data_IF_032854608018
#
_entry.id   IF_032854608018
#
_cell.length_a   1.000
_cell.length_b   1.000
_cell.length_c   1.000
_cell.angle_alpha   90.00
_cell.angle_beta   90.00
_cell.angle_gamma   90.00
#
_symmetry.space_group_name_H-M   'P 1'
#
loop_
_entity.id
_entity.type
_entity.pdbx_description
1 polymer ?
#
# COMPACT_ATOMS: atom_id res chain seq x y z
N UNK A 1 -18.34 -28.23 -75.45
CA UNK A 1 -17.27 -29.03 -76.00
C UNK A 1 -16.42 -29.82 -74.14
N UNK A 2 -17.59 -30.44 -73.40
CA UNK A 2 -16.37 -31.80 -72.92
C UNK A 2 -15.30 -31.46 -71.62
N UNK A 3 -15.45 -31.63 -70.74
CA UNK A 3 -15.40 -32.76 -70.42
C UNK A 3 -14.22 -33.60 -70.12
N UNK A 4 -13.09 -33.46 -69.26
CA UNK A 4 -12.36 -34.68 -68.66
C UNK A 4 -11.60 -35.05 -67.48
N UNK A 5 -12.19 -35.20 -66.54
CA UNK A 5 -11.13 -36.18 -65.31
C UNK A 5 -9.29 -36.01 -65.72
N UNK A 6 -8.53 -36.18 -64.46
CA UNK A 6 -8.55 -37.27 -63.60
C UNK A 6 -6.59 -36.84 -62.99
N UNK A 7 -6.84 -37.11 -61.97
CA UNK A 7 -5.44 -37.76 -61.37
C UNK A 7 -4.13 -36.47 -61.44
N UNK A 8 -4.29 -36.23 -60.16
CA UNK A 8 -2.63 -36.69 -59.47
C UNK A 8 -3.05 -35.76 -58.04
N UNK A 9 -2.34 -37.15 -57.19
CA UNK A 9 -2.14 -36.87 -55.75
C UNK A 9 -1.07 -36.08 -55.14
N UNK A 10 -1.60 -34.88 -54.75
CA UNK A 10 -0.43 -34.07 -54.03
C UNK A 10 -0.98 -32.83 -53.30
N UNK A 11 -1.38 -33.16 -52.50
CA UNK A 11 -1.47 -32.30 -51.37
C UNK A 11 -2.44 -32.75 -49.80
N UNK A 12 -0.86 -33.48 -49.59
CA UNK A 12 -1.14 -33.70 -47.72
C UNK A 12 -0.99 -32.44 -47.32
N UNK A 13 -1.31 -32.10 -45.86
CA UNK A 13 -1.07 -30.99 -45.54
C UNK A 13 -1.86 -29.88 -46.27
N UNK A 14 -3.43 -29.36 -45.22
CA UNK A 14 -3.41 -28.46 -44.76
C UNK A 14 -5.08 -28.08 -44.32
N UNK A 15 -5.24 -29.11 -43.32
CA UNK A 15 -6.69 -29.44 -42.63
C UNK A 15 -6.42 -29.64 -41.57
N UNK A 16 -5.39 -29.72 -40.96
CA UNK A 16 -4.99 -30.11 -39.41
C UNK A 16 -4.80 -28.71 -38.37
N UNK A 17 -6.21 -27.68 -38.92
CA UNK A 17 -5.84 -26.48 -38.14
C UNK A 17 -7.15 -26.48 -37.81
N UNK A 18 -8.45 -27.60 -37.69
CA UNK A 18 -9.33 -27.55 -36.35
C UNK A 18 -8.42 -26.40 -35.74
N UNK A 19 -8.79 -24.77 -35.28
CA UNK A 19 -8.36 -24.44 -33.85
C UNK A 19 -9.12 -24.96 -32.58
N UNK A 20 -8.92 -26.35 -32.27
CA UNK A 20 -9.68 -26.03 -30.96
C UNK A 20 -8.63 -25.39 -30.06
N UNK A 21 -9.24 -24.15 -30.31
CA UNK A 21 -8.84 -23.70 -29.07
C UNK A 21 -9.64 -24.02 -28.12
N UNK A 22 -8.89 -25.10 -26.84
CA UNK A 22 -8.76 -25.10 -25.61
C UNK A 22 -9.13 -24.11 -25.24
N UNK A 23 -10.20 -23.90 -24.45
CA UNK A 23 -9.99 -22.96 -23.42
C UNK A 23 -9.29 -23.53 -22.68
N UNK A 24 -8.09 -22.96 -22.48
CA UNK A 24 -6.82 -22.80 -21.70
C UNK A 24 -7.92 -22.19 -20.12
N UNK A 25 -8.44 -23.11 -19.37
CA UNK A 25 -8.74 -22.79 -18.21
C UNK A 25 -7.80 -22.22 -17.56
N UNK A 26 -7.09 -20.78 -17.92
CA UNK A 26 -6.47 -20.22 -16.48
C UNK A 26 -7.46 -20.05 -15.45
N UNK A 27 -7.56 -21.10 -14.99
CA UNK A 27 -7.95 -21.09 -13.58
C UNK A 27 -6.53 -20.54 -12.56
N UNK A 28 -6.74 -19.18 -13.05
CA UNK A 28 -5.43 -18.56 -12.34
C UNK A 28 -6.22 -18.16 -10.87
N UNK A 29 -6.55 -18.75 -10.24
CA UNK A 29 -6.95 -17.73 -8.37
C UNK A 29 -6.13 -16.64 -8.93
N UNK A 30 -6.83 -15.65 -9.22
CA UNK A 30 -6.38 -13.89 -9.31
C UNK A 30 -6.48 -13.89 -7.77
N UNK A 31 -5.82 -14.58 -6.84
CA UNK A 31 -5.89 -14.27 -5.14
C UNK A 31 -5.04 -12.51 -4.90
N UNK A 32 -6.42 -11.70 -4.94
CA UNK A 32 -5.73 -10.42 -4.22
C UNK A 32 -7.32 -9.62 -3.83
N UNK A 33 -6.57 -8.79 -2.98
CA UNK A 33 -7.68 -7.70 -2.41
C UNK A 33 -7.49 -6.38 -3.10
N UNK A 34 -8.81 -5.54 -3.00
CA UNK A 34 -8.84 -4.35 -3.65
C UNK A 34 -9.61 -3.59 -3.01
N UNK A 35 -9.11 -2.46 -2.02
CA UNK A 35 -9.98 -1.25 -1.57
C UNK A 35 -9.31 -0.09 -1.78
N UNK A 36 -10.82 0.35 -1.77
CA UNK A 36 -11.38 1.51 -2.29
C UNK A 36 -10.90 2.32 -1.18
N UNK A 37 -9.94 3.53 -1.74
CA UNK A 37 -9.51 4.57 -0.11
C UNK A 37 -9.88 5.90 -0.36
N UNK A 38 -10.43 6.59 0.41
CA UNK A 38 -10.72 8.27 0.03
C UNK A 38 -9.70 9.13 1.30
N UNK A 39 -9.53 10.30 0.70
CA UNK A 39 -9.03 12.02 1.21
C UNK A 39 -10.01 12.00 2.06
N UNK A 40 -9.43 12.18 3.27
CA UNK A 40 -10.31 13.12 4.46
C UNK A 40 -9.90 13.84 4.40
N UNK A 41 -10.30 15.38 4.05
CA UNK A 41 -10.15 16.52 3.79
C UNK A 41 -9.49 17.25 4.82
N UNK A 42 -10.17 16.96 6.14
CA UNK A 42 -10.21 17.83 7.50
C UNK A 42 -8.61 17.10 8.28
N UNK A 43 -8.21 16.03 8.05
CA UNK A 43 -6.78 15.86 8.50
C UNK A 43 -5.55 15.27 7.48
N UNK A 44 -6.44 14.93 6.08
CA UNK A 44 -5.41 15.10 4.84
C UNK A 44 -4.80 13.64 5.07
N UNK A 45 -5.45 12.51 5.81
CA UNK A 45 -5.62 11.32 6.19
C UNK A 45 -6.04 10.69 5.02
N UNK A 46 -5.82 9.61 4.50
CA UNK A 46 -6.54 8.47 3.79
C UNK A 46 -7.07 7.27 4.38
N UNK A 47 -8.30 7.04 4.14
CA UNK A 47 -9.06 6.27 4.70
C UNK A 47 -9.52 5.01 3.84
N UNK A 48 -9.75 3.83 4.12
CA UNK A 48 -10.42 2.67 3.36
C UNK A 48 -11.55 2.35 4.45
N UNK A 49 -12.60 1.71 3.54
CA UNK A 49 -13.81 1.39 4.19
C UNK A 49 -13.82 -0.34 4.54
N UNK A 50 -13.53 -0.86 5.15
CA UNK A 50 -13.45 -2.13 5.42
C UNK A 50 -14.73 -2.81 6.08
N UNK A 51 -15.21 -4.09 5.15
CA UNK A 51 -16.12 -5.20 5.54
C UNK A 51 -15.17 -6.27 6.99
N UNK A 52 -15.60 -5.91 8.23
CA UNK A 52 -15.14 -7.08 9.22
C UNK A 52 -16.00 -7.50 9.83
N UNK A 53 -15.81 -9.28 9.50
CA UNK A 53 -17.07 -10.23 10.02
C UNK A 53 -18.00 -9.93 9.35
N UNK A 54 -19.34 -10.68 10.72
CA UNK A 54 -20.68 -10.15 9.62
C UNK A 54 -21.63 -8.90 9.92
N UNK A 55 -20.41 -8.21 10.35
CA UNK A 55 -21.25 -6.34 10.66
C UNK A 55 -21.81 -5.92 9.56
N UNK A 56 -23.00 -5.33 9.85
CA UNK A 56 -23.41 -4.81 8.37
C UNK A 56 -23.25 -3.43 8.12
N UNK A 57 -22.65 -2.82 9.38
CA UNK A 57 -21.82 -1.36 8.82
C UNK A 57 -20.74 -1.44 8.99
N UNK A 58 -19.62 -1.34 7.69
CA UNK A 58 -18.16 -1.29 7.60
C UNK A 58 -17.51 -0.24 8.66
N UNK A 59 -15.73 -0.83 8.75
CA UNK A 59 -15.09 0.46 9.76
C UNK A 59 -14.49 0.93 8.82
N UNK A 60 -14.15 2.53 9.14
CA UNK A 60 -13.53 3.22 8.67
C UNK A 60 -12.13 3.42 9.20
N UNK A 61 -10.93 3.08 8.34
CA UNK A 61 -9.48 2.56 8.38
C UNK A 61 -8.86 3.56 8.09
N UNK A 62 -7.54 4.17 8.76
CA UNK A 62 -6.57 5.01 8.60
C UNK A 62 -5.61 4.35 7.70
N UNK A 63 -5.31 4.51 6.47
CA UNK A 63 -4.21 4.07 5.64
C UNK A 63 -2.91 4.32 6.25
N UNK A 64 -2.16 3.35 6.97
CA UNK A 64 -0.93 3.34 7.63
C UNK A 64 -0.05 2.56 6.73
N UNK A 65 1.26 3.06 6.03
CA UNK A 65 2.19 2.40 4.95
C UNK A 65 2.91 1.76 6.21
N UNK A 66 3.42 2.60 7.06
CA UNK A 66 4.68 2.07 8.07
C UNK A 66 4.20 1.25 9.08
N UNK A 67 2.09 0.85 8.88
CA UNK A 67 1.72 0.09 10.27
C UNK A 67 2.16 -1.30 9.87
N UNK A 68 2.55 -1.80 11.30
CA UNK A 68 2.73 -3.61 11.36
C UNK A 68 1.61 -4.35 11.09
N UNK A 69 0.61 -3.41 11.53
CA UNK A 69 -0.60 -4.62 12.02
C UNK A 69 -2.07 -3.75 11.70
N UNK A 70 -3.31 -4.20 11.51
CA UNK A 70 -4.63 -3.81 11.22
C UNK A 70 -5.35 -3.56 12.74
N UNK A 71 -5.47 -2.47 12.97
CA UNK A 71 -6.19 -2.46 14.54
C UNK A 71 -7.51 -1.06 14.22
N UNK A 72 -8.40 -1.62 15.28
CA UNK A 72 -9.09 -0.36 15.40
C UNK A 72 -10.02 -0.52 17.26
N UNK A 73 -10.33 0.75 17.58
CA UNK A 73 -11.20 0.75 18.33
C UNK A 73 -12.41 -0.44 18.81
N UNK A 74 -12.54 -1.59 19.52
CA UNK A 74 -13.43 -2.28 19.80
C UNK A 74 -14.74 -1.48 20.25
N UNK A 75 -14.53 -1.13 21.48
CA UNK A 75 -15.65 -0.07 22.01
C UNK A 75 -16.31 0.70 21.66
N UNK A 76 -15.34 1.15 19.96
CA UNK A 76 -16.66 1.94 19.36
C UNK A 76 -17.94 1.39 18.46
N UNK A 77 -17.86 -0.01 18.64
CA UNK A 77 -19.93 -0.17 18.68
C UNK A 77 -19.97 -1.10 17.31
N UNK A 78 -18.46 -1.70 17.10
CA UNK A 78 -18.11 -2.95 16.03
C UNK A 78 -18.48 -3.91 17.01
N UNK A 79 -19.52 -4.11 16.81
CA UNK A 79 -19.86 -6.42 17.12
C UNK A 79 -19.92 -6.62 15.89
N UNK A 80 -19.12 -8.08 16.06
CA UNK A 80 -19.09 -8.91 15.12
C UNK A 80 -19.36 -10.12 15.60
N UNK A 81 -19.82 -11.26 15.84
CA UNK A 81 -20.12 -12.32 16.46
C UNK A 81 -19.29 -13.34 15.57
N UNK A 82 -18.81 -13.54 14.41
CA UNK A 82 -16.98 -13.98 14.11
C UNK A 82 -16.31 -13.57 14.65
N UNK A 83 -15.92 -13.12 15.33
CA UNK A 83 -14.90 -13.02 16.16
C UNK A 83 -14.13 -13.69 16.99
N UNK A 84 -12.67 -13.89 16.93
CA UNK A 84 -12.27 -15.50 17.65
C UNK A 84 -11.39 -14.39 18.04
N UNK A 85 -10.56 -14.75 19.99
CA UNK A 85 -9.72 -14.09 20.50
C UNK A 85 -8.59 -15.10 19.67
N UNK A 86 -7.16 -14.54 19.60
CA UNK A 86 -5.79 -15.90 19.47
C UNK A 86 -5.39 -15.96 20.92
N UNK A 87 -4.66 -16.92 20.88
CA UNK A 87 -4.24 -17.23 22.52
C UNK A 87 -2.59 -16.66 22.39
N UNK A 88 -2.12 -16.37 23.39
CA UNK A 88 -1.01 -15.84 23.30
C UNK A 88 0.25 -17.24 22.99
N UNK A 89 0.13 -18.11 23.21
CA UNK A 89 0.60 -19.28 22.94
C UNK A 89 1.12 -19.90 21.18
N UNK A 90 -0.32 -18.85 20.48
CA UNK A 90 -0.44 -20.03 19.47
C UNK A 90 0.56 -19.18 18.38
N UNK A 91 0.83 -19.72 17.47
CA UNK A 91 2.12 -19.55 15.93
C UNK A 91 1.55 -18.35 15.18
N UNK A 92 0.06 -18.07 15.44
CA UNK A 92 -0.43 -16.80 15.47
C UNK A 92 0.04 -15.67 15.45
N UNK A 93 0.21 -15.34 17.70
CA UNK A 93 0.66 -14.62 18.32
C UNK A 93 2.25 -14.86 18.09
N UNK A 94 2.54 -15.45 17.90
CA UNK A 94 4.19 -15.48 18.01
C UNK A 94 4.54 -14.62 16.04
N UNK A 95 4.01 -15.00 15.35
CA UNK A 95 3.93 -14.06 14.15
C UNK A 95 3.59 -12.44 14.12
N UNK A 96 2.59 -12.12 15.10
CA UNK A 96 2.13 -10.90 14.85
C UNK A 96 3.14 -9.99 15.66
N UNK A 97 3.85 -10.61 16.71
CA UNK A 97 4.32 -9.96 17.27
C UNK A 97 6.21 -9.49 16.91
N UNK A 98 5.95 -8.68 15.67
CA UNK A 98 7.13 -8.15 15.28
C UNK A 98 7.89 -6.99 16.17
N UNK A 99 8.68 -7.30 16.32
CA UNK A 99 9.87 -6.60 17.25
C UNK A 99 10.67 -6.71 18.25
N UNK A 100 10.61 -5.37 19.28
CA UNK A 100 10.55 -5.17 21.03
C UNK A 100 9.57 -5.11 21.22
N UNK A 101 8.44 -5.12 21.07
CA UNK A 101 7.07 -5.50 21.68
C UNK A 101 6.59 -6.42 22.17
N UNK A 102 7.46 -7.14 23.06
CA UNK A 102 7.60 -7.78 23.77
C UNK A 102 6.78 -7.05 25.40
N UNK A 103 5.32 -7.22 25.39
CA UNK A 103 4.78 -7.41 26.41
C UNK A 103 5.38 -8.50 27.12
N UNK A 104 5.78 -8.07 28.19
CA UNK A 104 6.47 -9.61 29.03
C UNK A 104 5.47 -10.32 29.46
N UNK A 105 5.35 -11.73 29.03
CA UNK A 105 4.76 -12.76 29.39
C UNK A 105 4.79 -12.91 31.13
N UNK A 106 5.06 -12.29 31.85
CA UNK A 106 4.76 -12.39 33.06
C UNK A 106 3.66 -13.35 33.15
N UNK A 107 3.72 -14.16 33.04
CA UNK A 107 2.85 -16.23 33.64
C UNK A 107 1.66 -16.44 33.19
N UNK A 108 0.85 -16.28 31.92
CA UNK A 108 -0.11 -17.33 31.75
C UNK A 108 0.00 -17.69 30.09
N UNK A 109 0.55 -18.64 29.81
CA UNK A 109 0.28 -19.67 28.45
C UNK A 109 -0.86 -19.66 28.42
N UNK A 110 -2.01 -19.33 28.73
CA UNK A 110 -3.44 -19.06 28.76
C UNK A 110 -3.93 -18.24 28.49
N UNK A 111 -3.18 -17.30 28.38
CA UNK A 111 -3.89 -15.98 27.93
C UNK A 111 -4.04 -15.37 26.65
N UNK A 112 -5.18 -14.53 26.05
CA UNK A 112 -5.64 -13.80 25.39
C UNK A 112 -3.34 -13.41 24.78
N UNK A 113 -3.96 -13.04 23.78
CA UNK A 113 -2.67 -12.51 22.66
C UNK A 113 -2.33 -11.09 23.01
N UNK A 114 -1.76 -10.41 23.34
CA UNK A 114 -1.95 -9.00 23.53
C UNK A 114 -0.73 -8.47 22.69
N UNK A 115 -0.94 -7.13 22.04
CA UNK A 115 0.29 -7.04 21.25
C UNK A 115 0.24 -5.16 21.81
N UNK A 116 1.14 -4.75 21.50
CA UNK A 116 0.84 -2.80 21.28
C UNK A 116 1.09 -2.76 20.08
N UNK A 117 0.21 -1.59 19.86
CA UNK A 117 -0.46 -0.93 18.53
C UNK A 117 -0.70 0.79 19.08
N UNK A 118 0.47 1.64 17.58
CA UNK A 118 0.91 3.10 17.69
C UNK A 118 -0.36 3.31 16.78
N UNK A 119 -0.34 4.60 17.00
CA UNK A 119 -1.18 5.48 16.47
C UNK A 119 -0.20 6.92 16.12
N UNK A 120 0.34 6.24 14.73
CA UNK A 120 1.31 7.28 14.32
C UNK A 120 1.05 8.88 14.16
N UNK A 121 -0.31 8.96 14.04
CA UNK A 121 -0.62 10.60 13.57
C UNK A 121 -0.57 11.06 14.92
N UNK A 122 -0.93 10.61 15.93
CA UNK A 122 -0.83 11.55 17.48
C UNK A 122 0.31 10.96 18.24
N UNK A 123 1.01 9.96 18.05
CA UNK A 123 2.33 9.39 18.37
C UNK A 123 2.15 8.63 19.72
N UNK A 124 0.43 8.00 19.90
CA UNK A 124 0.24 7.23 21.62
C UNK A 124 0.28 5.65 20.84
N UNK A 125 0.50 4.72 22.22
CA UNK A 125 1.18 3.56 22.07
C UNK A 125 -0.02 2.41 22.57
N UNK A 126 -0.97 2.30 22.35
CA UNK A 126 -2.01 1.27 23.43
C UNK A 126 -2.04 -0.16 23.46
N UNK A 127 -2.35 -0.96 24.30
CA UNK A 127 -2.39 -2.49 24.31
C UNK A 127 -3.55 -2.32 23.72
N UNK A 128 -3.53 -3.85 23.04
CA UNK A 128 -4.71 -4.30 22.22
C UNK A 128 -4.53 -5.73 21.95
N UNK A 129 -5.73 -6.46 22.42
CA UNK A 129 -6.03 -7.58 22.09
C UNK A 129 -6.15 -8.14 20.90
N UNK A 130 -5.09 -9.61 20.42
CA UNK A 130 -5.31 -10.12 18.88
C UNK A 130 -6.28 -10.77 18.53
N UNK A 131 -7.05 -10.23 17.61
CA UNK A 131 -8.60 -11.04 17.30
C UNK A 131 -8.32 -11.34 15.60
N UNK A 132 -9.10 -12.50 15.67
CA UNK A 132 -9.25 -12.55 13.70
C UNK A 132 -10.83 -12.75 13.94
N UNK A 133 -11.39 -12.55 12.31
CA UNK A 133 -12.08 -12.18 12.18
C UNK A 133 -12.67 -12.77 10.85
N UNK A 134 -14.55 -13.28 10.30
CA UNK A 134 -14.43 -13.48 8.77
C UNK A 134 -14.28 -12.35 8.08
N UNK A 135 -13.98 -12.66 6.69
CA UNK A 135 -14.13 -10.99 5.42
C UNK A 135 -14.84 -11.68 4.20
N UNK A 136 -15.84 -10.58 4.05
CA UNK A 136 -16.73 -11.81 3.03
C UNK A 136 -15.70 -11.32 1.41
N UNK A 137 -14.82 -10.52 1.39
CA UNK A 137 -14.31 -10.31 0.65
C UNK A 137 -12.82 -11.12 0.31
N UNK A 138 -12.87 -11.97 1.40
CA UNK A 138 -11.58 -13.07 1.20
C UNK A 138 -12.48 -14.85 1.42
N UNK A 139 -11.98 -15.26 1.21
CA UNK A 139 -12.84 -16.90 0.68
C UNK A 139 -12.49 -17.39 1.73
N UNK A 140 -12.17 -16.80 3.00
CA UNK A 140 -11.74 -17.00 4.27
C UNK A 140 -11.22 -16.56 5.17
N UNK A 141 -10.95 -16.86 6.48
CA UNK A 141 -10.97 -15.52 8.41
C UNK A 141 -9.94 -14.58 7.55
N UNK A 142 -10.28 -13.41 7.47
CA UNK A 142 -9.30 -12.20 7.69
C UNK A 142 -8.72 -12.59 9.25
N UNK A 143 -8.15 -13.16 9.25
CA UNK A 143 -6.56 -13.13 10.23
C UNK A 143 -6.23 -11.78 9.56
N UNK A 144 -6.38 -10.97 10.89
CA UNK A 144 -5.23 -9.40 10.19
C UNK A 144 -4.26 -9.70 9.74
N UNK A 145 -3.83 -8.77 8.70
CA UNK A 145 -3.12 -9.18 7.46
C UNK A 145 -1.96 -9.81 7.83
N UNK A 146 -1.27 -10.71 7.75
CA UNK A 146 0.12 -10.92 8.08
C UNK A 146 0.92 -10.35 7.06
N UNK A 147 1.07 -9.13 7.05
CA UNK A 147 1.79 -7.63 7.47
C UNK A 147 2.63 -7.97 8.39
N UNK A 148 3.40 -9.10 8.81
CA UNK A 148 4.90 -9.21 9.16
C UNK A 148 5.20 -8.35 8.04
N UNK A 149 6.53 -7.30 8.42
CA UNK A 149 7.45 -7.13 7.60
C UNK A 149 8.35 -8.51 6.79
N UNK A 150 7.26 -8.51 5.42
CA UNK A 150 7.60 -9.40 4.19
C UNK A 150 9.25 -9.30 4.01
N UNK A 151 9.68 -10.62 5.51
CA UNK A 151 11.20 -10.61 5.27
C UNK A 151 11.29 -11.81 4.14
N UNK A 152 11.67 -11.66 3.29
CA UNK A 152 11.71 -12.31 2.45
C UNK A 152 12.22 -13.88 2.55
N UNK A 153 11.24 -14.93 2.60
CA UNK A 153 11.64 -15.84 1.90
C UNK A 153 11.61 -16.17 0.72
N UNK A 154 13.20 -15.88 -0.28
CA UNK A 154 12.79 -16.55 -1.41
C UNK A 154 11.86 -17.76 -1.67
N UNK A 155 11.08 -17.60 -2.58
CA UNK A 155 9.93 -18.31 -3.24
C UNK A 155 8.85 -17.29 -3.59
N UNK A 156 9.22 -17.23 -4.90
CA UNK A 156 7.76 -16.70 -5.55
C UNK A 156 6.60 -16.45 -4.59
N UNK A 157 6.17 -14.84 -4.24
CA UNK A 157 5.54 -14.37 -3.83
C UNK A 157 5.36 -12.78 -4.21
N UNK A 158 4.01 -12.66 -4.58
CA UNK A 158 3.56 -10.96 -5.30
C UNK A 158 3.99 -10.04 -4.33
N UNK A 159 4.38 -9.06 -4.69
CA UNK A 159 4.39 -8.05 -3.77
C UNK A 159 3.34 -7.09 -3.57
N UNK A 160 2.59 -6.73 -2.39
CA UNK A 160 1.88 -5.93 -2.64
C UNK A 160 1.44 -4.20 -3.28
N UNK A 161 0.83 -3.75 -3.98
CA UNK A 161 1.27 -2.72 -4.73
C UNK A 161 0.66 -1.70 -4.41
N UNK A 162 0.79 -0.21 -4.13
CA UNK A 162 0.02 0.56 -3.48
C UNK A 162 0.12 1.69 -5.16
N UNK A 163 -0.85 1.90 -5.63
CA UNK A 163 -0.95 2.40 -7.06
C UNK A 163 -1.74 3.02 -7.22
N UNK A 164 -2.37 4.23 -6.75
CA UNK A 164 -3.36 5.30 -6.91
C UNK A 164 -3.60 5.66 -5.37
N UNK A 165 -3.22 7.02 -4.53
CA UNK A 165 -3.51 8.14 -3.92
C UNK A 165 -4.10 8.87 -4.76
N UNK A 166 -5.45 9.15 -5.04
CA UNK A 166 -5.83 10.65 -5.65
C UNK A 166 -6.09 11.24 -5.20
N UNK A 167 -6.27 12.75 -5.72
CA UNK A 167 -6.31 13.98 -4.56
C UNK A 167 -8.16 14.38 -5.17
N UNK A 168 -8.32 13.89 -6.05
CA UNK A 168 -9.53 14.34 -6.84
C UNK A 168 -10.97 13.14 -6.79
N UNK A 169 -10.20 12.31 -7.11
CA UNK A 169 -10.96 10.79 -7.34
C UNK A 169 -10.81 9.70 -5.72
N UNK A 170 -11.94 8.77 -5.72
CA UNK A 170 -11.67 8.20 -4.95
C UNK A 170 -10.08 7.16 -5.86
N UNK A 171 -9.30 6.65 -4.60
CA UNK A 171 -8.15 5.88 -4.96
C UNK A 171 -8.29 4.43 -4.98
N UNK A 172 -7.33 3.36 -4.92
CA UNK A 172 -7.27 2.12 -4.84
C UNK A 172 -5.97 1.74 -4.17
N UNK A 173 -6.39 0.81 -2.72
CA UNK A 173 -4.64 0.10 -2.34
C UNK A 173 -5.05 -1.54 -3.02
N UNK A 174 -4.04 -1.71 -3.45
CA UNK A 174 -4.44 -3.99 -4.06
C UNK A 174 -3.09 -4.48 -3.91
N UNK A 175 -3.67 -5.46 -3.45
CA UNK A 175 -2.48 -6.88 -3.42
C UNK A 175 -2.34 -7.31 -4.85
N UNK A 176 -3.02 -7.31 -5.99
CA UNK A 176 -2.81 -7.15 -6.86
C UNK A 176 -1.90 -6.37 -7.90
N UNK A 177 -1.56 -7.05 -9.13
CA UNK A 177 -0.43 -6.26 -10.00
C UNK A 177 -1.21 -5.33 -10.34
N UNK A 178 -0.14 -4.09 -10.83
CA UNK A 178 -0.83 -3.09 -11.64
C UNK A 178 -1.38 -3.20 -12.87
N UNK A 179 -1.04 -4.31 -13.83
CA UNK A 179 -1.81 -4.88 -14.47
C UNK A 179 -3.16 -5.47 -14.25
N UNK A 180 -3.19 -5.91 -13.51
CA UNK A 180 -5.05 -6.30 -13.41
C UNK A 180 -5.65 -5.53 -13.20
N UNK A 181 -5.29 -4.47 -12.24
CA UNK A 181 -6.03 -3.13 -11.62
C UNK A 181 -5.87 -1.82 -12.83
N UNK A 182 -5.11 -1.89 -13.24
CA UNK A 182 -4.90 -0.79 -14.40
C UNK A 182 -5.05 -0.99 -15.77
N UNK A 183 -4.36 -1.97 -16.20
CA UNK A 183 -4.07 -2.71 -17.34
C UNK A 183 -2.33 -2.21 -17.69
N UNK A 184 -2.13 -3.00 -18.86
CA UNK A 184 -0.90 -3.16 -19.48
C UNK A 184 -0.30 -2.09 -19.34
N UNK A 185 -1.10 -0.67 -20.19
CA UNK A 185 0.12 0.24 -20.45
C UNK A 185 0.27 0.71 -19.64
N UNK A 186 -0.28 1.03 -18.34
CA UNK A 186 -0.48 1.58 -16.82
C UNK A 186 1.27 1.00 -16.06
N UNK A 187 0.97 -0.68 -16.50
CA UNK A 187 1.97 -1.08 -15.83
C UNK A 187 3.11 -0.85 -16.26
N UNK A 188 3.42 -0.62 -17.91
CA UNK A 188 4.48 -0.75 -18.52
C UNK A 188 5.12 0.65 -18.61
N UNK A 189 4.25 1.76 -17.94
CA UNK A 189 4.68 3.38 -17.58
C UNK A 189 5.65 3.39 -16.74
N UNK A 190 5.72 2.08 -15.64
CA UNK A 190 6.01 2.52 -14.54
C UNK A 190 7.53 2.59 -14.44
N UNK A 191 8.32 3.43 -13.66
CA UNK A 191 9.50 3.89 -12.85
C UNK A 191 9.88 3.31 -11.67
N UNK A 192 10.71 2.62 -11.91
CA UNK A 192 11.17 1.77 -10.68
C UNK A 192 12.67 2.53 -9.70
N UNK A 193 12.59 2.42 -8.60
CA UNK A 193 13.93 2.49 -7.98
C UNK A 193 13.67 1.40 -6.45
N UNK A 194 15.27 1.07 -6.20
CA UNK A 194 15.17 0.05 -5.08
C UNK A 194 14.85 0.62 -4.00
N UNK A 195 13.78 -0.33 -2.91
CA UNK A 195 13.16 0.33 -2.07
C UNK A 195 13.87 -0.62 -0.77
N UNK A 196 14.36 -0.11 0.28
CA UNK A 196 14.58 -0.50 1.80
C UNK A 196 13.81 -0.17 3.05
N UNK A 197 13.54 -0.98 4.04
CA UNK A 197 12.96 -1.00 5.08
C UNK A 197 14.11 -0.36 6.55
N UNK A 198 13.05 0.75 7.13
CA UNK A 198 14.18 1.55 8.24
C UNK A 198 13.71 0.28 9.14
N UNK A 199 14.68 0.48 10.40
CA UNK A 199 14.41 -0.25 11.84
C UNK A 199 13.01 0.00 12.26
N UNK A 200 12.39 0.98 11.75
CA UNK A 200 11.17 1.17 12.66
C UNK A 200 10.20 1.00 11.72
N UNK A 201 10.14 -0.13 10.49
CA UNK A 201 9.16 -0.56 9.80
C UNK A 201 8.59 0.33 8.34
N UNK A 202 9.29 1.59 8.71
CA UNK A 202 9.15 2.92 7.28
C UNK A 202 9.96 2.39 6.52
N UNK A 203 9.15 2.19 4.85
CA UNK A 203 9.67 2.24 3.83
C UNK A 203 10.54 3.32 3.12
N UNK A 204 11.49 2.98 2.41
CA UNK A 204 13.10 3.86 2.57
C UNK A 204 13.14 4.15 0.53
N UNK A 205 13.36 5.11 0.13
CA UNK A 205 13.94 5.30 -1.13
C UNK A 205 15.28 6.14 -1.14
N UNK A 206 16.36 5.65 -1.55
CA UNK A 206 17.60 6.56 -1.88
C UNK A 206 17.78 7.71 -2.83
N UNK A 207 17.55 8.92 -2.09
CA UNK A 207 17.69 9.92 -3.13
C UNK A 207 18.64 10.41 -3.43
N UNK A 208 19.49 10.37 -4.65
CA UNK A 208 20.52 11.14 -5.27
C UNK A 208 21.02 12.64 -5.42
N UNK A 209 19.89 13.24 -5.42
CA UNK A 209 19.63 14.86 -6.01
C UNK A 209 18.46 15.10 -5.86
N UNK A 210 18.28 16.31 -5.11
CA UNK A 210 16.88 17.36 -5.53
C UNK A 210 17.29 18.46 -6.09
N UNK A 211 16.28 18.71 -7.28
CA UNK A 211 16.73 19.70 -8.58
C UNK A 211 15.19 20.72 -8.59
N UNK A 212 15.55 21.83 -8.48
CA UNK A 212 15.14 23.22 -8.89
C UNK A 212 14.91 23.54 -9.47
N UNK A 213 14.20 23.56 -10.71
CA UNK A 213 14.14 23.90 -11.89
C UNK A 213 15.39 24.09 -12.32
N UNK A 214 15.37 22.42 -12.77
CA UNK A 214 16.69 21.70 -13.33
C UNK A 214 17.99 22.14 -12.36
N UNK A 215 18.09 22.99 -11.48
CA UNK A 215 19.25 23.33 -10.62
C UNK A 215 19.18 22.31 -9.61
N UNK A 216 20.61 21.31 -9.32
CA UNK A 216 21.01 20.57 -8.27
C UNK A 216 21.21 21.53 -7.15
N UNK A 217 20.50 21.37 -6.26
CA UNK A 217 20.59 21.57 -4.82
C UNK A 217 21.76 20.94 -3.90
N UNK A 218 22.54 22.69 -3.45
CA UNK A 218 23.80 22.07 -2.78
C UNK A 218 23.50 21.49 -1.57
N UNK A 219 23.22 20.28 -1.36
CA UNK A 219 23.10 19.34 0.19
C UNK A 219 24.09 18.66 0.43
N UNK A 220 24.68 18.72 1.98
CA UNK A 220 25.49 17.67 2.59
C UNK A 220 24.93 16.72 3.02
N UNK A 221 25.80 15.23 2.89
CA UNK A 221 25.55 13.81 3.11
C UNK A 221 24.64 13.14 2.31
N UNK A 222 24.42 12.12 2.59
CA UNK A 222 23.27 11.43 0.99
C UNK A 222 22.27 11.60 2.09
N UNK A 223 21.26 11.09 0.92
CA UNK A 223 20.13 11.37 0.98
C UNK A 223 18.84 10.27 0.99
N UNK A 224 17.47 10.24 1.82
CA UNK A 224 16.60 9.18 1.88
C UNK A 224 15.56 9.90 2.00
N UNK A 225 14.28 9.42 1.62
CA UNK A 225 13.35 9.70 1.88
C UNK A 225 12.60 8.71 2.07
N UNK A 226 11.12 9.16 3.32
CA UNK A 226 10.58 7.73 3.78
C UNK A 226 9.00 8.19 3.16
N UNK A 227 8.70 6.99 2.77
CA UNK A 227 7.44 7.07 2.51
C UNK A 227 6.25 6.65 3.19
N UNK A 228 5.27 8.54 3.41
CA UNK A 228 4.43 7.92 4.57
C UNK A 228 3.40 8.99 4.07
N UNK A 229 2.02 7.88 4.51
CA UNK A 229 0.20 8.68 4.01
C UNK A 229 -0.18 9.01 5.62
N UNK A 230 0.94 9.16 6.59
CA UNK A 230 0.55 9.75 7.68
C UNK A 230 0.34 11.42 8.14
N UNK A 231 1.40 11.71 7.29
CA UNK A 231 1.69 12.80 7.31
C UNK A 231 1.12 13.48 5.74
N UNK A 232 0.47 14.51 5.85
CA UNK A 232 -0.20 15.02 4.49
C UNK A 232 0.66 15.77 3.84
N UNK A 233 2.02 16.36 3.67
CA UNK A 233 2.83 16.98 3.11
C UNK A 233 3.94 16.57 3.32
N UNK A 234 4.90 16.48 2.19
CA UNK A 234 6.62 16.66 2.49
C UNK A 234 7.25 17.27 3.18
N UNK A 235 7.73 16.54 3.99
CA UNK A 235 8.44 17.16 5.40
C UNK A 235 9.98 16.74 5.04
N UNK A 236 10.54 18.19 5.38
CA UNK A 236 12.20 17.91 4.79
C UNK A 236 12.93 17.95 6.38
N UNK A 237 14.23 17.92 6.60
CA UNK A 237 14.97 18.47 7.69
C UNK A 237 15.60 20.09 7.27
N UNK A 238 14.93 20.59 8.34
CA UNK A 238 15.02 22.07 8.79
C UNK A 238 16.13 22.59 7.57
N UNK A 239 16.96 22.24 7.58
CA UNK A 239 18.73 22.68 7.20
C UNK A 239 18.25 22.63 5.46
N UNK A 240 17.86 21.43 4.66
CA UNK A 240 17.58 20.73 3.36
C UNK A 240 16.38 21.58 3.61
N UNK A 241 15.26 22.10 3.59
CA UNK A 241 14.10 22.80 3.80
C UNK A 241 14.63 24.31 3.53
N UNK A 242 15.30 24.97 4.15
CA UNK A 242 15.82 26.23 3.79
C UNK A 242 16.56 26.46 2.63
N UNK A 243 17.32 25.20 2.49
CA UNK A 243 18.00 25.64 0.62
C UNK A 243 17.06 25.22 -0.43
N UNK A 244 16.14 23.96 0.07
CA UNK A 244 14.94 24.13 -1.20
C UNK A 244 13.72 25.68 -1.39
N UNK A 245 13.57 26.12 0.25
CA UNK A 245 13.21 27.26 0.04
C UNK A 245 13.24 28.29 -0.47
N UNK A 246 14.80 28.93 -0.34
CA UNK A 246 15.69 29.34 -0.86
C UNK A 246 15.62 29.28 -2.76
N UNK A 247 15.88 27.98 -2.38
CA UNK A 247 15.81 27.91 -4.50
C UNK A 247 14.53 28.28 -5.33
N UNK A 248 13.47 27.43 -4.58
CA UNK A 248 11.96 27.67 -5.15
C UNK A 248 11.57 29.20 -5.32
N UNK A 249 11.63 30.19 -4.30
CA UNK A 249 11.75 31.47 -4.22
C UNK A 249 12.04 32.17 -5.42
N UNK A 250 13.37 31.75 -5.11
CA UNK A 250 14.49 32.22 -6.65
C UNK A 250 13.72 31.58 -8.31
N UNK A 251 13.43 30.11 -8.19
CA UNK A 251 13.30 29.90 -9.61
C UNK A 251 11.49 30.33 -9.38
N UNK A 252 10.68 30.92 -8.42
CA UNK A 252 9.11 31.45 -8.66
C UNK A 252 9.18 32.73 -9.00
N UNK A 253 10.24 33.77 -8.69
CA UNK A 253 10.10 35.12 -9.01
C UNK A 253 9.64 35.54 -9.70
N UNK A 254 10.14 34.57 -11.76
CA UNK A 254 9.53 35.63 -12.94
C UNK A 254 8.03 35.13 -12.66
N UNK A 255 7.18 34.53 -12.18
CA UNK A 255 5.53 34.16 -12.35
C UNK A 255 5.44 33.98 -11.08
N UNK A 256 5.57 34.55 -10.09
CA UNK A 256 4.76 34.58 -9.05
C UNK A 256 5.16 35.39 -7.64
N UNK A 257 4.35 36.27 -7.11
CA UNK A 257 4.97 37.02 -5.98
C UNK A 257 4.86 36.32 -4.80
N UNK A 258 5.89 36.37 -3.86
CA UNK A 258 6.07 35.71 -2.32
C UNK A 258 4.95 36.90 -1.50
N UNK A 259 4.10 36.05 -0.57
CA UNK A 259 2.91 36.42 0.36
C UNK A 259 3.71 36.31 1.68
N UNK A 260 2.84 36.71 2.74
CA UNK A 260 2.73 36.29 3.90
C UNK A 260 2.58 34.62 3.79
N UNK A 261 2.80 33.92 4.47
CA UNK A 261 2.87 32.52 5.06
C UNK A 261 1.69 32.28 5.67
N UNK A 262 0.72 31.68 5.01
CA UNK A 262 -0.43 30.81 5.61
C UNK A 262 -0.38 29.25 6.33
N UNK A 263 -0.51 29.23 7.41
CA UNK A 263 -0.20 27.93 8.17
C UNK A 263 -1.13 27.19 7.78
N UNK A 264 -0.45 25.52 7.59
CA UNK A 264 0.99 25.01 7.87
C UNK A 264 1.97 25.71 6.75
N UNK A 265 1.84 26.06 6.00
CA UNK A 265 3.21 26.50 5.18
C UNK A 265 3.80 27.99 4.97
N UNK A 266 5.12 27.37 5.31
CA UNK A 266 6.14 28.88 5.39
C UNK A 266 6.58 29.52 4.21
N UNK A 267 5.87 28.89 3.12
CA UNK A 267 6.15 29.86 1.99
C UNK A 267 4.43 30.09 1.33
N UNK A 268 4.32 31.25 0.60
CA UNK A 268 3.24 31.42 -0.12
C UNK A 268 3.07 32.76 -0.97
N UNK A 269 2.38 32.24 -2.46
CA UNK A 269 3.06 32.90 -3.45
C UNK A 269 1.37 33.81 -3.69
N UNK A 270 1.29 34.64 -4.49
CA UNK A 270 -0.11 34.82 -5.40
C UNK A 270 -0.03 34.73 -7.06
N UNK A 271 -0.88 33.97 -7.57
CA UNK A 271 -1.05 33.93 -9.14
C UNK A 271 -1.03 35.40 -10.02
N UNK A 272 -0.26 35.55 -10.44
CA UNK A 272 -0.16 36.73 -11.12
C UNK A 272 -1.38 37.00 -12.64
#
# INVERSE_FOLDING_TARGET
>A
MASSTSCLNLFVFSFLSVLLITKSQISGSVNGVVFPVTRDLSTGQYVAEIRLGDSYEPVNLVVDLSGTLLWFDCSSGHISTSRSLISGSSSGCLKAKAGNDRVSSRGDQNGDCDLLVRNGVVGITARGELATDWSPRSNGPFQGPNLSPFTTRRGNQRTPSFNCLSLASNGVVSTRSVEDVFGAAAARSLVYTPLSTASSGGYLINVKSIRVNGFMLAVNGTLSAELSTLVPYTTMESSLYAVFADAYVKAAASNAKLVAPVAPFGLCFTST
#
